data_IF_785377483584
#
_entry.id   IF_785377483584
#
_cell.length_a   1.000
_cell.length_b   1.000
_cell.length_c   1.000
_cell.angle_alpha   90.00
_cell.angle_beta   90.00
_cell.angle_gamma   90.00
#
_symmetry.space_group_name_H-M   'P 1'
#
loop_
_entity.id
_entity.type
_entity.pdbx_description
1 polymer ?
#
# COMPACT_ATOMS: atom_id res chain seq x y z
N UNK A 1 -5.04 -15.54 -3.00
CA UNK A 1 -4.96 -15.25 -1.67
C UNK A 1 -6.36 -15.04 -1.25
N UNK A 2 -7.26 -14.56 -1.67
CA UNK A 2 -8.91 -14.14 -1.49
C UNK A 2 -9.35 -15.37 -0.69
N UNK A 3 -9.00 -16.72 -1.15
CA UNK A 3 -10.28 -17.81 -1.21
C UNK A 3 -9.22 -18.57 0.04
N UNK A 4 -7.98 -18.19 0.28
CA UNK A 4 -7.58 -18.79 1.83
C UNK A 4 -7.99 -18.71 3.38
N UNK A 5 -8.09 -19.65 4.12
CA UNK A 5 -8.30 -18.82 5.40
C UNK A 5 -7.15 -18.18 5.42
N UNK A 6 -7.56 -17.21 6.97
CA UNK A 6 -6.66 -16.37 7.36
C UNK A 6 -5.49 -16.93 7.61
N UNK A 7 -4.98 -18.13 8.46
CA UNK A 7 -3.71 -18.72 8.69
C UNK A 7 -3.41 -18.79 7.18
N UNK A 8 -3.66 -18.99 6.03
CA UNK A 8 -3.29 -19.17 4.82
C UNK A 8 -2.52 -17.61 4.62
N UNK A 9 -3.64 -16.96 5.01
CA UNK A 9 -3.19 -15.51 4.23
C UNK A 9 -1.34 -14.89 5.03
N UNK A 10 -1.79 -15.43 6.41
CA UNK A 10 -0.54 -14.71 7.46
C UNK A 10 0.76 -15.14 6.77
N UNK A 11 0.45 -16.59 6.66
CA UNK A 11 1.37 -16.89 5.90
C UNK A 11 2.05 -16.91 4.29
N UNK A 12 1.19 -16.19 3.35
CA UNK A 12 1.27 -15.82 1.96
C UNK A 12 2.23 -14.71 2.35
N UNK A 13 1.21 -13.44 3.14
CA UNK A 13 1.82 -12.72 3.69
C UNK A 13 3.50 -12.38 4.53
N UNK A 14 3.75 -13.36 5.17
CA UNK A 14 4.90 -13.45 5.84
C UNK A 14 5.96 -13.80 4.89
N UNK A 15 5.15 -14.61 3.79
CA UNK A 15 6.92 -15.28 2.89
C UNK A 15 6.79 -14.03 2.06
N UNK A 16 5.90 -13.08 1.77
CA UNK A 16 6.61 -12.06 1.04
C UNK A 16 7.59 -11.02 1.54
N UNK A 17 6.90 -10.56 2.93
CA UNK A 17 7.88 -10.07 3.46
C UNK A 17 9.68 -10.65 3.46
N UNK A 18 9.46 -11.70 4.07
CA UNK A 18 10.81 -12.49 4.05
C UNK A 18 11.59 -12.25 2.40
N UNK A 19 10.62 -12.49 1.44
CA UNK A 19 11.43 -12.45 0.08
C UNK A 19 11.58 -10.81 0.20
N UNK A 20 10.97 -10.06 0.41
CA UNK A 20 11.17 -8.30 0.25
C UNK A 20 12.85 -8.02 0.96
N UNK A 21 13.00 -8.54 1.99
CA UNK A 21 14.44 -8.23 3.16
C UNK A 21 15.76 -9.17 1.68
N UNK A 22 15.28 -9.35 0.79
CA UNK A 22 16.65 -10.02 -0.07
C UNK A 22 16.50 -9.95 -1.39
N UNK A 23 15.73 -9.61 -1.84
CA UNK A 23 14.95 -9.46 -3.39
C UNK A 23 15.80 -8.28 -3.44
N UNK A 24 16.34 -8.16 -4.99
CA UNK A 24 17.12 -7.06 -5.44
C UNK A 24 16.40 -5.96 -6.11
N UNK A 25 15.00 -6.77 -6.48
CA UNK A 25 13.92 -5.83 -7.06
C UNK A 25 12.58 -5.53 -6.00
N UNK A 26 12.90 -5.33 -4.94
CA UNK A 26 11.69 -5.46 -3.47
C UNK A 26 10.40 -4.55 -4.21
N UNK A 27 10.36 -3.57 -4.78
CA UNK A 27 9.34 -2.42 -5.59
C UNK A 27 8.55 -3.23 -6.34
N UNK A 28 9.34 -4.14 -7.47
CA UNK A 28 9.08 -5.02 -8.39
C UNK A 28 8.12 -6.36 -7.71
N UNK A 29 8.48 -6.43 -6.44
CA UNK A 29 8.17 -7.44 -6.32
C UNK A 29 6.42 -7.20 -5.03
N UNK A 30 6.65 -6.36 -4.60
CA UNK A 30 5.49 -5.99 -4.12
C UNK A 30 4.38 -5.25 -4.54
N UNK A 31 4.45 -4.64 -6.03
CA UNK A 31 3.73 -4.20 -6.33
C UNK A 31 3.12 -5.16 -7.55
N UNK A 32 3.72 -6.25 -8.17
CA UNK A 32 3.50 -7.23 -8.35
C UNK A 32 2.37 -8.35 -7.80
N UNK A 33 2.44 -7.83 -6.35
CA UNK A 33 1.64 -8.99 -5.16
C UNK A 33 0.43 -8.03 -5.28
N UNK A 34 0.59 -7.21 -4.75
CA UNK A 34 -0.99 -6.18 -4.68
C UNK A 34 -1.61 -6.09 -5.42
N UNK A 35 -1.30 -6.01 -7.26
CA UNK A 35 -2.15 -5.86 -7.87
C UNK A 35 -2.69 -7.30 -8.26
N UNK A 36 -2.23 -8.41 -7.30
CA UNK A 36 -3.35 -9.57 -7.23
C UNK A 36 -4.21 -9.57 -6.47
N UNK A 37 -4.41 -8.71 -5.59
CA UNK A 37 -5.73 -7.92 -4.80
C UNK A 37 -6.84 -8.06 -5.58
N UNK A 38 -8.05 -8.48 -4.85
CA UNK A 38 -9.30 -7.82 -5.52
C UNK A 38 -9.44 -6.51 -5.10
N UNK A 39 -9.98 -5.99 -5.73
CA UNK A 39 -10.33 -4.28 -5.38
C UNK A 39 -12.40 -4.71 -4.88
N UNK A 40 -12.39 -4.28 -4.06
CA UNK A 40 -13.73 -4.00 -3.48
C UNK A 40 -14.54 -2.85 -3.86
N UNK A 41 -15.63 -2.91 -4.12
CA UNK A 41 -16.57 -1.96 -4.38
C UNK A 41 -17.55 -1.09 -3.25
N UNK A 42 -16.67 -1.20 -2.33
CA UNK A 42 -17.34 -0.73 -1.13
C UNK A 42 -16.30 0.48 -0.95
N UNK A 43 -17.43 1.95 -0.12
CA UNK A 43 -16.86 2.72 -0.04
C UNK A 43 -15.90 3.23 1.19
N UNK A 44 -14.63 3.38 1.30
CA UNK A 44 -13.44 3.96 1.84
C UNK A 44 -13.90 5.42 2.45
N UNK A 45 -13.72 5.36 3.53
CA UNK A 45 -13.75 6.72 4.02
C UNK A 45 -12.22 6.90 4.84
N UNK A 46 -11.44 7.13 4.16
CA UNK A 46 -10.02 7.35 4.49
C UNK A 46 -9.62 8.43 4.80
N UNK A 47 -10.55 9.79 5.20
CA UNK A 47 -10.54 11.23 6.11
C UNK A 47 -10.65 10.74 7.71
N UNK A 48 -11.61 9.63 8.18
CA UNK A 48 -11.75 8.93 9.15
C UNK A 48 -10.86 8.15 9.84
N UNK A 49 -10.71 9.12 11.12
CA UNK A 49 -9.46 8.08 11.43
C UNK A 49 -10.06 6.64 12.30
N UNK A 50 -11.12 6.70 11.61
CA UNK A 50 -11.58 5.21 11.98
C UNK A 50 -11.47 4.21 10.53
N UNK A 51 -11.16 4.27 10.02
CA UNK A 51 -11.12 3.73 8.57
C UNK A 51 -9.48 3.15 8.73
N UNK A 52 -8.47 3.11 9.43
CA UNK A 52 -7.10 3.24 10.20
C UNK A 52 -7.56 1.52 10.86
N UNK A 53 -7.23 0.76 10.36
CA UNK A 53 -7.14 -1.18 10.41
C UNK A 53 -6.44 -1.66 10.91
N UNK A 54 -6.06 -2.07 11.57
CA UNK A 54 -4.35 -3.16 12.43
C UNK A 54 -4.18 -4.03 11.02
N UNK A 55 -3.06 -4.03 10.51
CA UNK A 55 -2.71 -4.92 8.97
C UNK A 55 -3.22 -6.50 9.81
N UNK A 56 -3.38 -6.84 10.74
CA UNK A 56 -3.74 -8.24 11.04
C UNK A 56 -5.65 -8.46 10.66
N UNK A 57 -6.06 -7.79 10.75
CA UNK A 57 -7.63 -7.14 10.54
C UNK A 57 -8.00 -7.03 9.11
N UNK A 58 -7.22 -6.39 8.40
CA UNK A 58 -7.32 -6.41 6.86
C UNK A 58 -7.50 -7.58 6.16
N UNK A 59 -5.99 -8.62 6.77
CA UNK A 59 -6.23 -9.82 6.29
C UNK A 59 -7.43 -10.64 6.42
N UNK A 60 -8.24 -10.24 7.47
CA UNK A 60 -9.22 -10.94 7.28
C UNK A 60 -10.70 -10.69 6.12
N UNK A 61 -10.40 -9.56 5.46
CA UNK A 61 -11.42 -9.28 4.44
C UNK A 61 -10.90 -10.23 3.00
N UNK A 62 -12.06 -10.83 2.22
CA UNK A 62 -12.02 -10.90 1.68
C UNK A 62 -11.87 -10.14 0.02
N UNK A 63 -12.32 -9.06 0.00
CA UNK A 63 -11.77 -7.93 -0.67
C UNK A 63 -11.30 -6.62 -0.05
N UNK A 64 -10.71 -6.15 -0.83
CA UNK A 64 -10.02 -4.20 0.02
C UNK A 64 -10.30 -3.86 -1.29
N UNK A 65 -10.58 -2.40 -0.33
CA UNK A 65 -11.02 -0.93 -1.06
C UNK A 65 -9.38 -0.67 -1.30
N UNK A 66 -9.56 0.41 -2.09
CA UNK A 66 -8.22 0.66 -2.95
C UNK A 66 -6.97 2.08 -1.34
N UNK A 67 -8.13 2.38 -0.81
CA UNK A 67 -7.27 2.72 0.39
C UNK A 67 -6.79 1.67 1.02
N UNK A 68 -7.69 0.30 1.80
CA UNK A 68 -6.88 -0.78 2.33
C UNK A 68 -5.94 -1.63 1.61
N UNK A 69 -5.77 -1.61 0.43
CA UNK A 69 -4.77 -1.50 -0.45
C UNK A 69 -3.09 -0.92 -0.11
N UNK A 70 -3.16 0.37 -0.22
CA UNK A 70 -2.49 1.27 0.11
C UNK A 70 -2.43 0.98 1.54
N UNK A 71 -3.04 0.99 2.59
CA UNK A 71 -2.59 0.85 3.98
C UNK A 71 -2.23 -0.93 3.84
N UNK A 72 -2.57 -1.86 3.81
CA UNK A 72 -1.42 -2.78 3.08
C UNK A 72 -0.10 -3.03 2.62
N UNK A 73 0.09 -2.10 1.36
CA UNK A 73 1.53 -1.92 1.12
C UNK A 73 1.95 -1.24 2.47
N UNK A 74 2.06 -0.18 2.95
CA UNK A 74 2.53 0.67 4.17
C UNK A 74 2.72 -0.33 5.20
N UNK A 75 2.06 -1.12 5.54
CA UNK A 75 2.23 -2.15 6.63
C UNK A 75 3.22 -3.31 6.21
N UNK A 76 2.95 -3.77 4.83
CA UNK A 76 4.09 -4.69 4.51
C UNK A 76 5.48 -4.41 4.53
N UNK A 77 5.62 -3.08 3.88
CA UNK A 77 7.09 -2.04 4.49
C UNK A 77 7.34 -2.22 5.53
N UNK A 78 6.92 -1.73 6.46
CA UNK A 78 7.16 -1.26 7.66
C UNK A 78 7.07 -2.32 8.63
N UNK A 79 6.90 -3.83 8.42
CA UNK A 79 7.11 -4.77 9.14
C UNK A 79 8.37 -5.56 8.61
N UNK A 80 8.85 -5.10 7.39
CA UNK A 80 10.32 -5.63 6.70
C UNK A 80 11.35 -5.02 8.00
N UNK A 81 12.60 -5.53 8.20
CA UNK A 81 14.22 -5.02 8.90
C UNK A 81 14.44 -4.37 7.38
N UNK A 82 14.32 -3.97 6.41
CA UNK A 82 14.59 -3.30 5.01
C UNK A 82 14.13 -2.18 5.12
N UNK A 83 13.03 -2.22 5.12
CA UNK A 83 11.99 -1.16 5.62
C UNK A 83 11.73 -0.06 6.72
N UNK A 84 11.72 -0.96 7.50
CA UNK A 84 10.94 -0.46 8.85
C UNK A 84 11.43 1.76 9.43
N UNK A 85 12.65 1.13 8.92
CA UNK A 85 13.26 2.49 9.38
C UNK A 85 12.51 3.81 8.30
N UNK A 86 11.98 3.20 7.10
CA UNK A 86 11.99 4.60 6.31
C UNK A 86 10.51 5.54 6.15
N UNK A 87 10.34 6.15 6.18
CA UNK A 87 9.28 7.17 6.45
C UNK A 87 7.96 6.85 4.93
N UNK A 88 7.06 6.48 5.83
CA UNK A 88 6.23 5.80 4.88
C UNK A 88 4.90 6.64 4.46
N UNK A 89 4.46 7.27 3.85
CA UNK A 89 3.33 7.84 4.28
C UNK A 89 1.88 7.29 2.90
N UNK A 90 0.85 8.04 2.89
CA UNK A 90 -0.21 7.51 1.92
C UNK A 90 -0.71 8.53 1.60
N UNK A 91 -0.44 9.01 0.55
CA UNK A 91 -0.65 10.29 -0.52
C UNK A 91 -2.48 9.84 -0.63
N UNK A 92 -3.56 10.11 -0.27
CA UNK A 92 -4.54 10.40 -0.89
C UNK A 92 -4.95 11.52 -1.73
N UNK A 93 -4.88 11.22 -3.12
CA UNK A 93 -4.49 11.50 -4.30
C UNK A 93 -5.47 12.22 -5.27
N UNK A 94 -5.49 13.17 -5.85
CA UNK A 94 -6.42 13.32 -7.00
C UNK A 94 -5.62 13.68 -8.79
N UNK A 95 -5.98 13.44 -9.49
CA UNK A 95 -5.34 13.26 -11.13
C UNK A 95 -6.25 14.68 -11.28
N UNK A 96 -6.14 15.69 -11.38
CA UNK A 96 -7.06 16.82 -12.01
C UNK A 96 -7.08 17.00 -13.55
N UNK A 97 -6.35 16.39 -13.76
CA UNK A 97 -6.85 16.18 -15.46
C UNK A 97 -8.34 14.86 -15.98
N UNK A 98 -7.93 13.83 -14.78
CA UNK A 98 -8.56 12.60 -15.12
C UNK A 98 -9.88 12.89 -14.46
N UNK A 99 -9.60 13.76 -12.86
CA UNK A 99 -10.83 13.45 -12.30
C UNK A 99 -11.05 12.48 -11.24
N UNK A 100 -9.53 11.62 -11.23
CA UNK A 100 -9.98 10.29 -10.54
C UNK A 100 -8.72 10.41 -8.94
N UNK A 101 -9.63 10.18 -7.81
CA UNK A 101 -8.81 9.82 -6.79
C UNK A 101 -7.93 8.55 -6.83
N UNK A 102 -6.54 8.69 -6.38
CA UNK A 102 -5.78 7.70 -6.20
C UNK A 102 -5.12 7.63 -5.07
N UNK A 103 -4.84 6.55 -4.71
CA UNK A 103 -4.22 5.69 -2.91
C UNK A 103 -3.05 5.50 -3.24
N UNK A 104 -1.67 6.53 -3.33
CA UNK A 104 -0.49 6.65 -3.08
C UNK A 104 0.74 5.95 -1.75
N UNK A 105 1.14 5.46 -2.08
CA UNK A 105 2.20 5.07 -1.16
C UNK A 105 3.52 5.88 -1.05
N UNK A 106 4.06 6.55 -0.34
CA UNK A 106 5.28 7.40 -0.85
C UNK A 106 6.53 6.72 0.54
N UNK A 107 7.56 6.51 0.09
CA UNK A 107 8.78 5.93 0.26
C UNK A 107 9.68 6.89 0.35
N UNK A 108 10.55 7.26 1.81
CA UNK A 108 11.06 8.07 1.83
C UNK A 108 11.18 9.22 0.57
N UNK A 109 9.79 9.77 0.72
CA UNK A 109 9.55 10.57 -0.32
C UNK A 109 10.04 11.06 -1.83
N UNK A 110 10.70 10.11 -2.00
CA UNK A 110 11.27 9.94 -3.26
C UNK A 110 11.12 8.59 -3.99
N UNK A 111 10.21 7.17 -3.56
CA UNK A 111 9.34 6.04 -4.44
C UNK A 111 8.31 6.29 -4.33
N UNK A 112 7.15 6.52 -5.26
CA UNK A 112 5.94 6.18 -5.31
C UNK A 112 5.45 4.81 -5.51
N UNK A 113 4.50 4.05 -4.69
CA UNK A 113 4.29 3.13 -5.16
C UNK A 113 2.57 2.91 -5.25
N UNK A 114 2.25 2.23 -5.82
CA UNK A 114 0.78 1.74 -6.39
C UNK A 114 -0.02 2.90 -8.15
N UNK A 115 1.09 3.43 -8.25
CA UNK A 115 0.69 4.80 -9.38
C UNK A 115 0.96 3.30 -10.56
N UNK A 116 -0.37 3.30 -11.11
CA UNK A 116 -0.68 2.20 -12.44
C UNK A 116 0.21 0.51 -12.16
N UNK A 117 -0.44 0.49 -11.01
CA UNK A 117 0.11 -0.97 -10.23
C UNK A 117 1.76 -1.34 -10.62
N UNK A 118 2.54 0.19 -10.62
CA UNK A 118 4.08 -0.13 -10.20
C UNK A 118 4.90 0.45 -9.32
N UNK A 119 5.83 0.77 -9.46
CA UNK A 119 6.77 1.50 -8.47
C UNK A 119 7.55 2.56 -9.38
N UNK A 120 7.27 3.99 -9.21
CA UNK A 120 8.16 5.02 -9.83
C UNK A 120 8.77 6.10 -8.78
N UNK A 121 9.82 7.16 -9.36
CA UNK A 121 10.40 7.72 -8.91
C UNK A 121 9.25 9.21 -8.24
N UNK A 122 9.40 9.89 -7.59
CA UNK A 122 8.27 10.81 -7.70
C UNK A 122 8.62 12.15 -8.99
N UNK A 123 9.92 11.85 -8.83
CA UNK A 123 10.03 12.91 -10.20
C UNK A 123 9.70 12.74 -11.53
N UNK A 124 9.12 11.45 -11.53
CA UNK A 124 8.41 10.72 -12.87
C UNK A 124 7.05 10.80 -12.47
N UNK A 125 6.26 10.93 -11.67
CA UNK A 125 4.96 10.66 -11.27
C UNK A 125 4.03 12.33 -12.31
N UNK A 126 3.12 12.15 -12.66
CA UNK A 126 2.97 13.10 -13.79
C UNK A 126 2.27 14.27 -12.95
N UNK A 127 2.58 15.55 -13.27
CA UNK A 127 2.70 17.14 -11.94
C UNK A 127 0.55 16.89 -12.29
N UNK A 128 -0.11 16.16 -12.39
CA UNK A 128 -1.11 16.76 -12.68
C UNK A 128 -1.98 16.19 -11.19
N UNK A 129 -1.12 15.11 -11.07
CA UNK A 129 -1.39 14.21 -9.67
C UNK A 129 -1.00 15.19 -8.54
N UNK A 130 -2.05 15.52 -7.44
CA UNK A 130 -1.93 16.57 -6.54
C UNK A 130 -2.59 15.80 -5.02
N UNK A 131 -1.77 15.75 -4.25
CA UNK A 131 -2.21 15.20 -2.82
C UNK A 131 -3.01 16.04 -2.04
N UNK A 132 -4.74 15.85 -1.71
CA UNK A 132 -5.08 15.91 -0.74
C UNK A 132 -4.98 16.39 0.57
N UNK A 133 -4.70 14.67 0.81
CA UNK A 133 -4.69 15.03 2.27
C UNK A 133 -3.18 13.81 2.45
N UNK A 134 -1.84 14.14 3.27
CA UNK A 134 -1.06 12.91 3.58
C UNK A 134 -1.31 12.40 5.05
N UNK A 135 -0.77 11.21 5.40
CA UNK A 135 -1.32 10.07 6.07
C UNK A 135 0.23 9.44 6.57
N UNK A 136 1.28 10.51 7.48
CA UNK A 136 2.46 9.67 7.81
C UNK A 136 1.69 8.37 8.86
N UNK A 137 2.46 7.48 8.43
CA UNK A 137 2.51 6.29 8.90
C UNK A 137 2.69 6.05 10.31
N UNK A 138 2.64 5.70 11.47
CA UNK A 138 3.00 5.45 12.22
C UNK A 138 4.51 4.27 12.65
N UNK A 139 5.50 4.22 13.43
CA UNK A 139 6.20 3.07 12.81
C UNK A 139 5.22 1.88 13.88
N UNK A 140 5.43 0.59 13.67
CA UNK A 140 4.34 -0.50 13.99
C UNK A 140 5.41 -1.43 15.16
N UNK A 141 6.59 -0.80 15.49
CA UNK A 141 7.31 -1.41 16.78
C UNK A 141 8.12 -0.28 17.56
#
# INVERSE_FOLDING_TARGET
MIELKFEDKVKVWRNLREELETNPHPFDLITRFMSTLPVSSRKSNAFDPSAQIQPWHLLENSSFTEYEIAQLYAYTLQLTDRFCSSKVEIHISKDIEKEELLYLVFLDGSIVLGYNNKATSIDKLPKTIVSQKVIVMPPLH
#
